data_IF_367277463805
#
_entry.id   IF_367277463805
#
_cell.length_a   1.000
_cell.length_b   1.000
_cell.length_c   1.000
_cell.angle_alpha   90.00
_cell.angle_beta   90.00
_cell.angle_gamma   90.00
#
_symmetry.space_group_name_H-M   'P 1'
#
loop_
_entity.id
_entity.type
_entity.pdbx_description
1 polymer ?
#
# COMPACT_ATOMS: atom_id res chain seq x y z
N UNK A 1 -43.46 15.39 -45.22
CA UNK A 1 -42.22 14.30 -44.81
C UNK A 1 -41.14 15.33 -45.30
N UNK A 2 -40.20 15.57 -44.11
CA UNK A 2 -38.81 16.37 -43.74
C UNK A 2 -37.81 15.64 -42.71
N UNK A 3 -36.82 14.54 -42.68
CA UNK A 3 -36.58 14.28 -41.32
C UNK A 3 -36.11 15.22 -40.67
N UNK A 4 -35.47 14.90 -39.39
CA UNK A 4 -34.93 15.65 -38.16
C UNK A 4 -33.76 14.87 -38.53
N UNK A 5 -32.69 15.33 -38.70
CA UNK A 5 -31.14 15.10 -38.81
C UNK A 5 -31.13 14.59 -37.12
N UNK A 6 -30.87 12.84 -37.20
CA UNK A 6 -30.02 12.52 -36.35
C UNK A 6 -28.74 12.75 -35.63
N UNK A 7 -28.73 14.08 -34.53
CA UNK A 7 -27.72 14.24 -33.55
C UNK A 7 -26.88 12.56 -33.39
N UNK A 8 -25.99 12.28 -33.96
CA UNK A 8 -25.09 11.12 -33.34
C UNK A 8 -24.55 11.60 -32.45
N UNK A 9 -24.82 10.53 -31.03
CA UNK A 9 -23.49 10.82 -29.90
C UNK A 9 -22.48 10.98 -29.75
N UNK A 10 -22.05 12.42 -30.30
CA UNK A 10 -20.62 13.11 -30.30
C UNK A 10 -20.68 13.42 -28.88
N UNK A 11 -19.06 13.13 -28.35
CA UNK A 11 -18.25 13.66 -27.46
C UNK A 11 -19.38 14.91 -26.92
N UNK A 12 -19.90 14.90 -25.64
CA UNK A 12 -20.16 16.18 -24.78
C UNK A 12 -18.87 16.60 -24.64
N UNK A 13 -18.48 17.87 -24.76
CA UNK A 13 -17.82 18.77 -24.84
C UNK A 13 -18.20 19.65 -23.63
N UNK A 14 -17.29 19.90 -22.72
CA UNK A 14 -17.85 20.99 -21.53
C UNK A 14 -18.07 22.31 -22.42
N UNK A 15 -19.80 22.96 -21.28
CA UNK A 15 -19.81 24.09 -21.76
C UNK A 15 -19.04 25.35 -21.78
N UNK A 16 -18.02 24.98 -20.35
CA UNK A 16 -17.18 25.95 -20.01
C UNK A 16 -15.57 25.63 -20.65
N UNK A 17 -15.29 26.90 -21.58
CA UNK A 17 -13.99 26.10 -22.07
C UNK A 17 -12.72 25.73 -21.61
N UNK A 18 -13.01 25.71 -20.75
CA UNK A 18 -11.87 24.61 -19.69
C UNK A 18 -11.81 23.14 -19.90
N UNK A 19 -10.66 23.05 -20.45
CA UNK A 19 -10.85 21.31 -20.84
C UNK A 19 -9.73 20.55 -19.92
N UNK A 20 -9.66 19.50 -19.57
CA UNK A 20 -8.95 18.46 -18.53
C UNK A 20 -7.60 18.94 -18.54
N UNK A 21 -6.94 19.64 -19.85
CA UNK A 21 -5.42 20.36 -19.74
C UNK A 21 -5.19 21.13 -19.34
N UNK A 22 -6.75 22.11 -19.04
CA UNK A 22 -6.10 23.70 -18.09
C UNK A 22 -6.19 23.08 -16.78
N UNK A 23 -6.55 21.92 -16.14
CA UNK A 23 -6.21 21.70 -14.99
C UNK A 23 -5.13 21.46 -14.24
N UNK A 24 -4.29 22.03 -13.39
CA UNK A 24 -3.04 21.38 -12.98
C UNK A 24 -3.26 19.97 -12.57
N UNK A 25 -2.45 19.11 -12.99
CA UNK A 25 -2.47 17.70 -12.66
C UNK A 25 -2.33 17.43 -10.79
N UNK A 26 -1.62 18.23 -10.25
CA UNK A 26 -1.93 18.29 -8.68
C UNK A 26 -2.82 18.68 -8.31
N UNK A 27 -4.21 19.09 -8.65
CA UNK A 27 -4.88 20.07 -7.87
C UNK A 27 -5.79 19.03 -6.75
N UNK A 28 -5.77 17.72 -7.05
CA UNK A 28 -6.23 16.61 -6.07
C UNK A 28 -4.90 16.04 -4.90
N UNK A 29 -3.77 16.69 -5.23
CA UNK A 29 -2.57 16.07 -4.22
C UNK A 29 -3.07 16.01 -2.67
N UNK A 30 -4.10 17.15 -2.18
CA UNK A 30 -4.11 16.98 -0.82
C UNK A 30 -5.52 17.04 -0.46
N UNK A 31 -6.53 16.16 -2.23
CA UNK A 31 -7.79 16.35 -1.79
C UNK A 31 -7.63 15.01 -0.48
N UNK A 32 -8.58 15.09 0.57
CA UNK A 32 -8.75 14.24 1.77
C UNK A 32 -10.37 13.77 1.51
N UNK A 33 -10.85 12.58 2.30
CA UNK A 33 -12.18 11.82 2.12
C UNK A 33 -12.19 11.80 3.92
N UNK A 34 -13.78 11.41 3.74
CA UNK A 34 -13.89 11.00 4.81
C UNK A 34 -13.15 9.67 5.13
N UNK A 35 -12.70 9.26 6.27
CA UNK A 35 -11.62 8.18 6.89
C UNK A 35 -13.19 6.74 7.11
N UNK A 36 -14.30 7.74 7.33
CA UNK A 36 -15.35 6.47 7.64
C UNK A 36 -15.90 6.04 5.83
N UNK A 37 -15.55 6.82 5.15
CA UNK A 37 -16.43 6.29 3.80
C UNK A 37 -15.01 5.27 3.25
N UNK A 38 -14.01 5.26 3.32
CA UNK A 38 -12.83 3.92 3.17
C UNK A 38 -13.42 2.98 4.17
N UNK A 39 -13.58 3.32 5.65
CA UNK A 39 -13.56 1.76 5.86
C UNK A 39 -14.92 1.27 5.82
N UNK A 40 -15.99 1.95 5.64
CA UNK A 40 -17.30 1.02 4.86
C UNK A 40 -17.05 0.55 3.37
N UNK A 41 -16.22 0.84 2.53
CA UNK A 41 -15.77 0.34 1.15
C UNK A 41 -14.68 -0.74 1.54
N UNK A 42 -13.72 -0.76 2.79
CA UNK A 42 -12.77 -1.42 2.76
C UNK A 42 -13.54 -2.80 3.84
N UNK A 43 -14.84 -2.98 4.64
CA UNK A 43 -15.71 -3.60 5.21
C UNK A 43 -16.37 -4.76 4.15
N UNK A 44 -16.68 -3.69 3.08
CA UNK A 44 -17.43 -4.48 2.18
C UNK A 44 -16.19 -5.33 1.10
N UNK A 45 -14.89 -4.78 1.29
CA UNK A 45 -13.82 -5.57 0.27
C UNK A 45 -13.42 -6.90 0.53
N UNK A 46 -13.56 -6.66 2.18
CA UNK A 46 -13.34 -7.90 3.11
C UNK A 46 -14.01 -8.92 3.17
N UNK A 47 -15.69 -8.62 3.35
CA UNK A 47 -17.03 -9.25 3.21
C UNK A 47 -17.15 -10.04 2.12
N UNK A 48 -16.69 -9.37 1.07
CA UNK A 48 -16.67 -9.92 -0.57
C UNK A 48 -15.82 -10.83 -0.36
N UNK A 49 -13.85 -10.56 -0.56
CA UNK A 49 -13.33 -11.64 -0.21
C UNK A 49 -13.36 -12.81 0.76
N UNK A 50 -13.85 -12.74 1.53
CA UNK A 50 -14.45 -13.73 2.51
C UNK A 50 -15.61 -14.76 1.94
N UNK A 51 -16.32 -14.18 1.15
CA UNK A 51 -17.47 -15.06 0.42
C UNK A 51 -16.87 -16.40 -0.31
N UNK A 52 -15.96 -16.28 -0.97
CA UNK A 52 -15.05 -17.30 -2.18
C UNK A 52 -13.93 -17.46 -1.28
N UNK A 53 -13.53 -17.96 0.02
CA UNK A 53 -12.45 -18.28 0.86
C UNK A 53 -13.05 -18.97 1.86
N UNK A 54 -12.30 -20.57 2.38
CA UNK A 54 -12.70 -20.97 3.55
C UNK A 54 -11.89 -21.00 4.31
N UNK A 55 -10.40 -20.24 4.55
CA UNK A 55 -9.33 -20.22 5.34
C UNK A 55 -9.01 -18.87 5.69
N UNK A 56 -8.18 -18.57 6.39
CA UNK A 56 -7.88 -16.60 7.14
C UNK A 56 -6.40 -16.68 5.93
N UNK A 57 -5.43 -17.64 5.61
CA UNK A 57 -4.41 -17.68 4.88
C UNK A 57 -4.89 -17.25 3.17
N UNK A 58 -5.30 -17.59 2.78
CA UNK A 58 -6.27 -17.28 1.23
C UNK A 58 -6.98 -16.39 1.46
N UNK A 59 -7.61 -16.12 2.61
CA UNK A 59 -8.55 -14.19 2.73
C UNK A 59 -7.44 -13.48 2.35
N UNK A 60 -6.24 -13.27 3.29
CA UNK A 60 -4.83 -12.70 3.47
C UNK A 60 -4.26 -12.36 1.84
N UNK A 61 -4.23 -13.43 1.48
CA UNK A 61 -3.67 -13.45 -0.19
C UNK A 61 -4.40 -13.11 -0.87
N UNK A 62 -5.80 -12.65 -0.86
CA UNK A 62 -6.62 -12.11 -1.75
C UNK A 62 -6.83 -10.42 -1.42
N UNK A 63 -6.82 -10.09 -0.12
CA UNK A 63 -6.63 -9.02 0.29
C UNK A 63 -5.27 -8.06 -0.09
N UNK A 64 -3.99 -8.40 0.31
CA UNK A 64 -2.62 -8.50 -0.38
C UNK A 64 -3.41 -7.93 -1.91
N UNK A 65 -3.55 -9.39 -2.77
CA UNK A 65 -3.93 -8.93 -3.63
C UNK A 65 -4.77 -8.10 -4.74
N UNK A 66 -5.65 -7.59 -3.80
CA UNK A 66 -6.25 -6.66 -4.04
C UNK A 66 -5.54 -4.93 -3.78
N UNK A 67 -4.47 -5.15 -3.09
CA UNK A 67 -3.69 -3.60 -2.47
C UNK A 67 -2.33 -4.04 -3.38
N UNK A 68 -1.93 -4.66 -4.07
CA UNK A 68 -1.00 -4.98 -5.47
C UNK A 68 -1.02 -3.87 -6.37
N UNK A 69 -2.08 -3.81 -7.21
CA UNK A 69 -1.84 -2.77 -7.90
C UNK A 69 -2.52 -1.15 -7.76
N UNK A 70 -2.46 -1.21 -6.71
CA UNK A 70 -2.84 0.18 -5.53
C UNK A 70 -1.29 0.81 -5.76
N UNK A 71 -0.28 -0.58 -5.06
CA UNK A 71 1.11 -0.06 -4.65
C UNK A 71 1.75 0.09 -5.95
N UNK A 72 1.56 -0.55 -7.41
CA UNK A 72 2.37 -0.02 -8.56
C UNK A 72 1.77 1.06 -8.98
N UNK A 73 0.42 1.75 -8.82
CA UNK A 73 -0.01 3.13 -9.40
C UNK A 73 0.30 4.07 -8.53
N UNK A 74 1.10 3.75 -7.15
CA UNK A 74 1.28 4.95 -6.45
C UNK A 74 2.40 5.48 -6.51
N UNK A 75 3.67 4.39 -6.55
CA UNK A 75 5.00 3.92 -7.16
C UNK A 75 5.09 5.09 -8.42
N UNK A 76 4.39 5.03 -9.81
CA UNK A 76 4.80 6.26 -10.45
C UNK A 76 4.04 7.79 -10.06
N UNK A 77 3.10 7.58 -9.29
CA UNK A 77 2.08 8.58 -8.73
C UNK A 77 3.02 9.80 -7.88
N UNK A 78 3.58 8.92 -6.57
CA UNK A 78 4.26 9.34 -5.50
C UNK A 78 5.53 10.66 -6.34
N UNK A 79 6.37 9.61 -7.67
CA UNK A 79 7.57 9.72 -8.06
C UNK A 79 7.39 11.30 -9.02
N UNK A 80 5.93 11.41 -10.17
CA UNK A 80 5.66 12.74 -10.44
C UNK A 80 5.09 13.10 -9.78
N UNK A 81 4.30 13.43 -8.99
CA UNK A 81 3.94 14.69 -7.88
C UNK A 81 5.09 14.96 -7.08
N UNK A 82 6.39 14.85 -7.01
CA UNK A 82 7.69 14.86 -5.99
C UNK A 82 7.74 16.61 -7.01
N UNK A 83 7.84 17.38 -6.35
CA UNK A 83 8.34 19.00 -6.10
C UNK A 83 9.71 19.07 -6.51
N UNK A 84 10.98 18.10 -5.46
CA UNK A 84 12.25 17.55 -6.21
C UNK A 84 12.13 17.06 -7.26
N UNK A 85 13.09 17.42 -8.42
CA UNK A 85 13.29 16.48 -9.40
C UNK A 85 14.55 15.09 -9.20
N UNK A 86 15.22 15.72 -8.19
CA UNK A 86 15.93 14.08 -7.37
C UNK A 86 14.63 13.16 -6.88
N UNK A 87 13.80 13.47 -5.87
CA UNK A 87 12.93 12.50 -5.67
C UNK A 87 12.04 12.01 -6.54
N UNK A 88 11.83 12.42 -8.15
CA UNK A 88 11.05 11.67 -8.91
C UNK A 88 11.88 10.54 -9.66
N UNK A 89 13.32 10.74 -9.28
CA UNK A 89 14.03 9.53 -9.77
C UNK A 89 13.30 8.14 -9.41
N UNK A 90 13.19 6.99 -10.04
CA UNK A 90 13.02 5.69 -9.08
C UNK A 90 14.00 5.18 -8.63
N UNK A 91 13.71 4.88 -7.08
CA UNK A 91 14.91 4.15 -6.28
C UNK A 91 15.85 3.28 -6.70
N UNK A 92 17.05 3.06 -6.64
CA UNK A 92 17.91 2.05 -7.92
C UNK A 92 18.76 1.06 -6.35
N UNK A 93 18.42 1.42 -5.01
CA UNK A 93 18.79 0.79 -3.95
C UNK A 93 17.71 -0.13 -3.10
N UNK A 94 18.10 -0.66 -2.47
CA UNK A 94 17.16 -1.11 -1.85
C UNK A 94 16.22 -1.00 -0.63
N UNK A 95 17.87 0.07 0.50
CA UNK A 95 17.71 1.26 1.73
C UNK A 95 16.82 2.07 0.83
N UNK A 96 17.18 3.00 -0.10
CA UNK A 96 16.38 4.26 -0.99
C UNK A 96 15.36 3.65 -1.11
N UNK A 97 14.47 2.23 -1.67
CA UNK A 97 13.14 1.82 -2.21
C UNK A 97 12.53 1.66 -0.46
N UNK A 98 13.12 1.33 0.35
CA UNK A 98 12.45 1.11 1.63
C UNK A 98 11.78 1.98 2.41
N UNK A 99 13.02 3.09 2.05
CA UNK A 99 12.86 4.27 3.01
C UNK A 99 11.68 5.74 2.23
N UNK A 100 11.75 5.05 0.72
CA UNK A 100 10.51 6.03 0.67
C UNK A 100 9.14 5.04 0.76
N UNK A 101 9.24 4.00 1.04
CA UNK A 101 7.89 3.56 1.40
C UNK A 101 7.84 3.52 2.93
N UNK A 102 8.42 3.97 3.94
CA UNK A 102 8.40 4.17 5.04
C UNK A 102 8.19 5.59 5.61
N UNK A 103 8.45 6.27 4.49
CA UNK A 103 8.43 7.79 4.71
C UNK A 103 7.49 8.41 3.41
N UNK A 104 7.72 8.13 1.97
CA UNK A 104 6.57 8.73 1.50
C UNK A 104 5.37 7.90 1.19
N UNK A 105 5.21 7.15 0.93
CA UNK A 105 4.12 6.00 0.75
C UNK A 105 3.17 5.96 1.82
N UNK A 106 3.76 5.73 3.10
CA UNK A 106 3.56 5.99 4.44
C UNK A 106 2.73 6.76 4.50
N UNK A 107 3.24 8.37 4.63
CA UNK A 107 2.63 9.38 4.85
C UNK A 107 1.28 9.79 3.83
N UNK A 108 2.04 9.43 3.05
CA UNK A 108 0.34 9.44 1.67
C UNK A 108 -0.36 8.58 2.03
N UNK A 109 -0.52 7.62 2.59
CA UNK A 109 -2.01 6.75 3.08
C UNK A 109 -2.30 6.95 4.27
N UNK A 110 -1.60 7.69 5.34
CA UNK A 110 -2.06 7.23 6.74
C UNK A 110 -1.73 8.68 7.18
N UNK A 111 -1.31 9.54 6.43
CA UNK A 111 -0.76 10.70 7.03
C UNK A 111 0.31 10.79 7.94
N UNK A 112 1.02 10.04 8.50
CA UNK A 112 2.32 9.56 8.96
C UNK A 112 2.65 8.59 8.53
N UNK A 113 4.54 8.84 8.67
CA UNK A 113 5.77 7.99 8.50
C UNK A 113 5.69 6.63 9.09
N UNK A 114 5.97 5.34 8.73
CA UNK A 114 5.90 4.02 9.18
C UNK A 114 7.09 4.43 10.72
N UNK A 115 6.78 3.43 11.91
CA UNK A 115 6.91 3.70 12.98
C UNK A 115 9.09 2.83 12.68
N UNK A 116 8.86 2.04 12.10
CA UNK A 116 10.57 1.54 12.21
C UNK A 116 10.66 0.96 10.88
N UNK A 117 11.90 1.15 10.28
CA UNK A 117 12.40 0.18 9.22
C UNK A 117 13.58 -0.77 9.59
N UNK A 118 13.74 -1.74 9.86
CA UNK A 118 14.60 -2.74 10.32
C UNK A 118 15.02 -4.06 9.05
N UNK A 119 16.67 -4.23 9.11
CA UNK A 119 16.94 -5.72 8.48
C UNK A 119 17.21 -6.81 9.54
N UNK A 120 16.26 -8.25 8.94
CA UNK A 120 16.25 -8.97 9.37
C UNK A 120 17.79 -9.51 9.97
N UNK A 121 17.78 -9.96 10.69
CA UNK A 121 19.08 -10.73 11.71
C UNK A 121 19.68 -12.17 11.31
N UNK A 122 18.25 -12.71 10.77
CA UNK A 122 18.48 -13.97 10.56
C UNK A 122 17.88 -14.47 9.58
N UNK A 123 17.72 -13.67 8.32
CA UNK A 123 17.04 -14.14 7.35
C UNK A 123 17.52 -13.23 6.43
N UNK A 124 18.74 -13.34 5.67
CA UNK A 124 18.95 -12.34 4.23
C UNK A 124 18.29 -12.23 3.37
N UNK A 125 17.90 -10.73 3.04
CA UNK A 125 17.31 -9.83 2.53
C UNK A 125 15.56 -10.00 2.70
N UNK A 126 15.71 -10.11 3.70
CA UNK A 126 14.44 -9.99 4.59
C UNK A 126 14.54 -8.41 5.30
N UNK A 127 13.97 -7.40 5.49
CA UNK A 127 13.15 -6.02 5.77
C UNK A 127 12.30 -6.29 6.52
N UNK A 128 11.99 -5.37 7.68
CA UNK A 128 10.73 -5.32 8.47
C UNK A 128 10.42 -4.17 8.78
N UNK A 129 9.21 -3.82 8.42
CA UNK A 129 8.45 -2.52 8.33
C UNK A 129 7.70 -2.18 9.22
N UNK A 130 7.39 -1.28 10.06
CA UNK A 130 6.51 -1.34 11.89
C UNK A 130 5.98 -0.33 11.76
N UNK A 131 4.83 -0.93 12.38
CA UNK A 131 3.59 0.13 12.24
C UNK A 131 2.46 -0.33 13.87
N UNK A 132 3.27 0.45 14.63
CA UNK A 132 2.56 0.59 15.89
C UNK A 132 0.89 0.66 15.88
N UNK A 133 0.45 2.01 15.23
CA UNK A 133 -0.83 1.90 15.23
C UNK A 133 -1.58 1.65 14.02
N UNK A 134 -1.65 0.53 12.91
CA UNK A 134 -2.02 0.18 11.76
C UNK A 134 -3.62 1.02 11.65
N UNK A 135 -4.11 2.13 10.98
CA UNK A 135 -4.93 2.37 10.80
C UNK A 135 -6.10 1.74 10.13
N UNK A 136 -5.87 0.88 9.14
CA UNK A 136 -6.33 -0.30 8.56
C UNK A 136 -7.59 -1.11 10.00
N UNK A 137 -6.83 -1.57 11.40
CA UNK A 137 -7.00 -2.16 12.28
C UNK A 137 -7.61 -1.16 12.98
N UNK A 138 -7.68 -0.23 13.38
CA UNK A 138 -8.34 0.86 14.02
C UNK A 138 -9.75 1.21 13.65
N UNK A 139 -10.44 1.24 11.89
CA UNK A 139 -11.76 1.49 11.97
C UNK A 139 -12.61 0.25 10.99
N UNK A 140 -11.83 -0.77 11.49
CA UNK A 140 -12.75 -2.61 12.34
C UNK A 140 -13.41 -2.98 12.89
N UNK A 141 -14.33 -3.02 13.55
CA UNK A 141 -14.85 -3.67 14.19
C UNK A 141 -14.80 -5.31 13.92
N UNK A 142 -13.74 -6.25 13.48
CA UNK A 142 -14.08 -7.76 12.88
C UNK A 142 -15.46 -8.09 13.72
N UNK A 143 -16.30 -9.11 13.25
CA UNK A 143 -17.08 -10.22 13.90
C UNK A 143 -15.89 -10.97 14.84
N UNK A 144 -16.04 -11.63 15.59
CA UNK A 144 -15.59 -12.74 16.36
C UNK A 144 -14.86 -13.33 15.94
N UNK A 145 -15.56 -14.02 14.41
CA UNK A 145 -15.36 -14.82 13.93
C UNK A 145 -13.83 -14.81 12.63
N UNK A 146 -13.77 -13.41 13.11
CA UNK A 146 -12.86 -12.66 12.19
C UNK A 146 -11.63 -12.24 12.78
N UNK A 147 -11.62 -12.40 14.09
CA UNK A 147 -11.02 -11.59 15.07
C UNK A 147 -9.05 -12.01 14.59
N UNK A 148 -8.90 -12.97 14.46
CA UNK A 148 -7.48 -13.10 13.76
C UNK A 148 -6.94 -12.93 12.33
N UNK A 149 -7.69 -12.67 11.54
CA UNK A 149 -7.72 -11.82 10.37
C UNK A 149 -6.42 -10.35 10.12
N UNK A 150 -5.68 -10.36 9.88
CA UNK A 150 -4.59 -9.73 9.87
C UNK A 150 -5.02 -8.81 8.36
N UNK A 151 -5.69 -7.80 8.43
CA UNK A 151 -6.30 -6.98 7.32
C UNK A 151 -5.56 -5.96 6.97
N UNK A 152 -4.20 -5.95 7.29
CA UNK A 152 -2.59 -5.47 6.78
C UNK A 152 -1.99 -6.65 6.08
N UNK A 153 -2.79 -7.06 6.02
CA UNK A 153 -2.19 -8.02 4.66
C UNK A 153 -3.02 -7.27 3.38
N UNK A 154 -4.18 -6.60 2.66
CA UNK A 154 -4.15 -5.33 1.60
C UNK A 154 -3.19 -4.54 1.77
N UNK A 155 -2.91 -3.32 2.86
CA UNK A 155 -1.16 -2.88 2.62
C UNK A 155 0.00 -3.45 2.75
N UNK A 156 0.47 -4.58 2.81
CA UNK A 156 1.18 -5.31 2.25
C UNK A 156 1.38 -5.57 1.27
N UNK A 157 -0.03 -6.05 0.05
CA UNK A 157 -0.15 -6.08 -0.99
C UNK A 157 0.30 -4.67 -1.55
N UNK A 158 -0.36 -3.94 -0.84
CA UNK A 158 0.05 -2.04 -1.75
C UNK A 158 1.94 -1.55 -1.31
N UNK A 159 2.72 -1.93 -0.42
CA UNK A 159 4.39 -2.34 -0.31
C UNK A 159 4.92 -3.23 -1.43
N UNK A 160 4.24 -4.74 -1.48
CA UNK A 160 4.68 -5.73 -2.88
C UNK A 160 4.63 -4.80 -3.90
N UNK A 161 3.30 -4.09 -4.16
CA UNK A 161 3.23 -3.88 -6.01
C UNK A 161 4.20 -3.03 -6.04
N UNK A 162 4.45 -1.63 -4.88
CA UNK A 162 5.52 -0.54 -4.93
C UNK A 162 6.77 -1.23 -5.30
N UNK A 163 7.67 -2.55 -4.53
CA UNK A 163 8.41 -3.15 -4.74
C UNK A 163 8.84 -3.89 -6.48
N UNK A 164 7.57 -4.45 -6.60
CA UNK A 164 7.48 -4.86 -8.06
C UNK A 164 7.70 -4.29 -8.73
N UNK A 165 6.78 -2.70 -8.70
CA UNK A 165 7.21 -1.81 -9.70
C UNK A 165 8.18 -1.45 -9.63
N UNK A 166 9.06 -1.16 -8.55
CA UNK A 166 10.31 0.01 -8.73
C UNK A 166 11.23 -1.24 -9.26
N UNK A 167 11.18 -2.75 -9.55
CA UNK A 167 12.05 -3.39 -10.25
C UNK A 167 13.03 -4.11 -9.16
N UNK A 168 12.33 -4.34 -8.06
CA UNK A 168 12.76 -5.09 -6.81
C UNK A 168 11.84 -6.26 -6.87
N UNK A 169 11.67 -6.85 -7.44
CA UNK A 169 10.79 -8.37 -7.31
C UNK A 169 11.06 -8.88 -5.54
N UNK A 170 9.93 -9.14 -5.06
CA UNK A 170 9.88 -9.83 -3.39
C UNK A 170 9.48 -11.33 -3.90
N UNK A 171 9.50 -12.26 -3.38
CA UNK A 171 9.21 -13.67 -2.48
C UNK A 171 7.98 -13.56 -2.13
N UNK A 172 7.56 -12.14 -1.81
CA UNK A 172 6.18 -11.72 -0.66
C UNK A 172 6.47 -10.81 -0.06
N UNK A 173 5.45 -10.22 0.39
CA UNK A 173 5.29 -9.53 1.49
C UNK A 173 4.08 -9.78 2.47
N UNK A 174 4.50 -10.25 3.99
CA UNK A 174 3.56 -10.58 4.83
C UNK A 174 3.51 -9.70 5.75
N UNK A 175 2.19 -9.82 6.38
CA UNK A 175 1.78 -8.81 7.55
C UNK A 175 1.65 -9.22 8.72
N UNK A 176 2.36 -9.30 10.31
CA UNK A 176 2.06 -9.89 11.36
C UNK A 176 1.74 -9.46 12.49
N UNK A 177 1.00 -9.45 12.90
CA UNK A 177 0.57 -8.81 14.42
C UNK A 177 1.42 -9.50 15.62
N UNK A 178 2.14 -7.99 16.73
CA UNK A 178 3.02 -8.60 16.94
C UNK A 178 2.64 -8.24 18.93
N UNK A 179 1.60 -7.28 18.56
CA UNK A 179 0.82 -7.00 20.05
C UNK A 179 0.61 -7.96 20.97
N UNK A 180 0.48 -8.87 20.88
CA UNK A 180 0.22 -10.32 21.52
C UNK A 180 1.28 -11.00 22.10
N UNK A 181 2.41 -11.06 21.45
CA UNK A 181 3.72 -11.64 21.72
C UNK A 181 4.27 -10.59 22.95
N UNK A 182 4.31 -9.28 22.47
CA UNK A 182 4.78 -8.33 24.34
C UNK A 182 4.04 -8.97 25.64
N UNK A 183 2.61 -9.85 25.39
CA UNK A 183 1.99 -9.81 26.82
C UNK A 183 2.83 -11.11 27.11
N UNK A 184 3.85 -12.03 27.31
CA UNK A 184 4.36 -13.02 27.65
C UNK A 184 5.48 -12.33 28.75
N UNK A 185 5.84 -11.16 29.00
CA UNK A 185 6.50 -10.13 29.92
C UNK A 185 5.19 -9.33 30.70
N UNK A 186 4.81 -9.50 32.00
CA UNK A 186 3.78 -8.79 33.11
C UNK A 186 3.69 -7.31 32.34
N UNK A 187 4.00 -6.83 31.35
CA UNK A 187 3.30 -5.45 31.09
C UNK A 187 2.47 -5.19 30.08
N UNK A 188 1.33 -4.59 30.42
CA UNK A 188 0.40 -4.65 28.99
C UNK A 188 1.08 -3.80 27.60
N UNK A 189 1.02 -4.76 27.00
CA UNK A 189 1.61 -4.36 25.52
C UNK A 189 1.60 -3.06 25.14
N UNK A 190 2.07 -2.25 25.19
CA UNK A 190 2.24 -0.68 25.06
C UNK A 190 1.38 -0.22 23.59
N UNK A 191 1.71 -1.23 22.22
CA UNK A 191 1.08 -1.23 21.04
C UNK A 191 -0.49 -2.79 20.99
N UNK A 192 -1.44 -2.69 21.61
CA UNK A 192 -1.90 -3.74 21.14
C UNK A 192 -2.20 -4.46 19.70
N UNK A 193 -2.04 -3.74 18.62
CA UNK A 193 -2.56 -3.65 17.10
C UNK A 193 -1.26 -4.07 16.47
N UNK A 194 -0.13 -3.52 17.37
CA UNK A 194 1.41 -3.35 16.51
C UNK A 194 1.75 -4.62 15.10
N UNK A 195 1.97 -4.05 14.10
CA UNK A 195 1.69 -4.86 13.24
C UNK A 195 3.21 -4.94 12.01
N UNK A 196 3.71 -5.67 12.26
CA UNK A 196 5.30 -5.88 11.12
C UNK A 196 4.53 -6.66 9.72
N UNK A 197 5.29 -5.79 8.64
CA UNK A 197 5.69 -6.31 7.37
C UNK A 197 6.84 -6.71 6.99
N UNK A 198 6.89 -8.39 6.60
CA UNK A 198 7.95 -8.96 6.36
C UNK A 198 8.16 -9.01 4.47
N UNK A 199 9.21 -8.04 3.95
CA UNK A 199 9.68 -7.79 3.19
C UNK A 199 10.49 -8.74 2.36
N UNK A 200 10.42 -9.94 1.64
CA UNK A 200 11.64 -10.74 1.47
C UNK A 200 12.08 -10.49 -0.05
N UNK A 201 13.32 -9.89 -0.38
CA UNK A 201 13.32 -9.57 -1.72
C UNK A 201 14.17 -11.29 -2.46
N UNK A 202 13.58 -11.09 -3.36
CA UNK A 202 14.59 -12.40 -4.51
C UNK A 202 15.65 -12.28 -4.21
N UNK A 203 16.51 -13.87 -4.54
CA UNK A 203 17.88 -13.58 -4.14
C UNK A 203 18.46 -12.71 -5.78
N UNK A 204 17.67 -12.92 -6.98
CA UNK A 204 18.98 -11.59 -7.73
C UNK A 204 18.74 -10.05 -7.71
N UNK A 205 18.07 -9.52 -6.82
CA UNK A 205 17.90 -8.56 -6.38
C UNK A 205 19.22 -8.23 -5.35
N UNK A 206 19.43 -9.08 -4.38
CA UNK A 206 20.50 -9.11 -3.29
C UNK A 206 21.58 -8.98 -4.53
N UNK A 207 21.89 -9.72 -5.16
CA UNK A 207 23.03 -10.15 -6.14
C UNK A 207 23.28 -8.34 -6.78
N UNK A 208 22.20 -7.88 -7.36
CA UNK A 208 21.99 -7.03 -7.71
C UNK A 208 22.54 -5.80 -6.78
N UNK A 209 22.29 -5.42 -5.89
CA UNK A 209 22.46 -4.25 -4.63
C UNK A 209 23.90 -4.78 -4.54
N UNK A 210 24.74 -6.39 -4.31
CA UNK A 210 25.92 -6.32 -3.80
C UNK A 210 26.73 -5.77 -5.03
N UNK A 211 26.44 -6.24 -6.60
CA UNK A 211 27.28 -6.13 -7.79
C UNK A 211 27.53 -4.52 -7.47
N UNK A 212 26.12 -3.47 -7.19
CA UNK A 212 26.00 -2.15 -7.33
C UNK A 212 27.36 -1.40 -6.19
N UNK A 213 27.24 -2.29 -4.80
CA UNK A 213 27.80 -2.22 -3.65
C UNK A 213 29.57 -2.38 -3.74
N UNK A 214 29.93 -2.69 -4.82
CA UNK A 214 31.71 -3.07 -5.24
C UNK A 214 31.85 -1.80 -6.01
N UNK A 215 30.78 -1.44 -7.06
CA UNK A 215 31.39 -0.01 -7.71
C UNK A 215 31.13 1.43 -7.17
#
# INVERSE_FOLDING_TARGET
MSGTPSQGSGLRYPSNKKSIYDRNLNRSKNAELSRAAFAYLFIEMIAYAQRGVSNVGDLEQKLNTQGYPIGLRLLDLLLSRSSNPLASIRPTRILPLLQFIAQTLYRHLFGRPADALEKSSTEPGQYMLFDNEPMVNQYISLPRELSSLNCAAFVAGVIEGVCDGAGFPTEGVTAHSVGEQEQGKDTKAMWPDKTVFLIKFKPEVLEREEILGRG
#
